data_IF_861843764604
#
_entry.id   IF_861843764604
#
_cell.length_a   1.000
_cell.length_b   1.000
_cell.length_c   1.000
_cell.angle_alpha   90.00
_cell.angle_beta   90.00
_cell.angle_gamma   90.00
#
_symmetry.space_group_name_H-M   'P 1'
#
loop_
_entity.id
_entity.type
_entity.pdbx_description
1 polymer ?
#
# COMPACT_ATOMS: atom_id res chain seq x y z
N UNK A 1 -2.00 -9.85 -3.46
CA UNK A 1 -1.14 -8.67 -3.74
C UNK A 1 0.39 -8.43 -4.41
N UNK A 2 1.30 -9.30 -3.82
CA UNK A 2 2.47 -9.26 -4.38
C UNK A 2 2.59 -10.09 -6.01
N UNK A 3 1.42 -11.12 -6.22
CA UNK A 3 1.70 -11.57 -6.86
C UNK A 3 0.98 -10.59 -8.30
N UNK A 4 -0.10 -9.35 -7.96
CA UNK A 4 -0.81 -9.03 -8.49
C UNK A 4 0.31 -7.73 -9.05
N UNK A 5 1.15 -7.22 -8.15
CA UNK A 5 2.16 -5.97 -8.70
C UNK A 5 3.52 -6.71 -9.88
N UNK A 6 3.22 -7.50 -10.33
CA UNK A 6 4.37 -8.16 -11.59
C UNK A 6 5.41 -7.52 -11.14
N UNK A 7 6.05 -8.06 -9.90
CA UNK A 7 7.28 -7.70 -9.67
C UNK A 7 8.45 -7.95 -10.86
N UNK A 8 9.76 -6.71 -11.00
CA UNK A 8 10.61 -6.91 -11.90
C UNK A 8 11.99 -6.80 -11.22
N UNK A 9 13.13 -7.64 -11.40
CA UNK A 9 14.35 -7.35 -10.88
C UNK A 9 14.95 -6.01 -10.67
N UNK A 10 14.48 -5.49 -11.67
CA UNK A 10 14.90 -3.63 -11.52
C UNK A 10 13.99 -3.18 -10.90
N UNK A 11 12.43 -3.15 -10.01
CA UNK A 11 12.00 -2.13 -9.85
C UNK A 11 12.08 -1.91 -8.29
N UNK A 12 12.19 -0.75 -8.59
CA UNK A 12 12.02 -0.05 -7.15
C UNK A 12 10.39 -0.34 -6.25
N UNK A 13 10.56 -0.75 -4.83
CA UNK A 13 9.45 -1.09 -4.40
C UNK A 13 8.47 0.19 -3.00
N UNK A 14 7.99 0.25 -2.91
CA UNK A 14 7.40 1.32 -1.86
C UNK A 14 5.86 0.77 -1.19
N UNK A 15 6.35 0.23 0.21
CA UNK A 15 5.02 -0.59 0.80
C UNK A 15 4.92 0.93 2.03
N UNK A 16 3.96 2.18 2.26
CA UNK A 16 4.19 3.44 2.85
C UNK A 16 3.10 2.71 3.84
N UNK A 17 2.77 1.49 4.38
CA UNK A 17 1.68 1.42 5.91
C UNK A 17 2.55 -0.08 6.11
N UNK A 18 3.85 -0.46 6.62
CA UNK A 18 4.10 -1.72 6.46
C UNK A 18 3.57 -2.77 7.82
N UNK A 19 3.44 -1.86 9.09
CA UNK A 19 3.14 -2.70 9.79
C UNK A 19 4.16 -3.47 10.60
N UNK A 20 3.80 -4.53 11.21
CA UNK A 20 5.06 -5.63 11.78
C UNK A 20 5.24 -6.60 10.38
N UNK A 21 5.48 -6.05 9.01
CA UNK A 21 6.05 -6.58 7.50
C UNK A 21 5.40 -7.69 7.16
N UNK A 22 4.16 -8.10 7.16
CA UNK A 22 3.59 -9.32 6.62
C UNK A 22 3.61 -9.17 4.94
N UNK A 23 3.83 -7.66 4.47
CA UNK A 23 3.75 -7.94 2.50
C UNK A 23 5.14 -7.82 2.59
N UNK A 24 5.97 -7.37 3.35
CA UNK A 24 7.72 -6.97 3.46
C UNK A 24 7.95 -8.60 3.66
N UNK A 25 7.58 -9.73 3.97
CA UNK A 25 7.71 -11.09 4.17
C UNK A 25 7.07 -11.66 2.82
N UNK A 26 6.20 -11.41 2.18
CA UNK A 26 5.28 -11.88 1.16
C UNK A 26 6.44 -11.62 -0.53
N UNK A 27 7.35 -10.28 -0.14
CA UNK A 27 7.98 -10.16 -1.10
C UNK A 27 9.57 -10.52 -0.96
N UNK A 28 9.97 -11.58 0.23
CA UNK A 28 11.22 -11.99 -0.24
C UNK A 28 11.03 -12.91 -1.35
N UNK A 29 10.02 -13.95 -1.76
CA UNK A 29 10.53 -14.51 -2.93
C UNK A 29 10.54 -14.22 -4.55
N UNK A 30 10.32 -12.70 -4.32
CA UNK A 30 10.57 -12.08 -5.19
C UNK A 30 12.02 -11.25 -5.45
N UNK A 31 12.92 -10.82 -6.97
CA UNK A 31 13.57 -9.97 -6.82
C UNK A 31 13.58 -8.81 -7.29
N UNK A 32 13.72 -7.74 -7.09
CA UNK A 32 13.45 -6.33 -6.70
C UNK A 32 14.79 -5.50 -6.70
N UNK A 33 14.76 -4.26 -7.25
CA UNK A 33 16.39 -3.68 -6.99
C UNK A 33 16.57 -2.77 -5.14
N UNK A 34 15.03 -2.32 -5.06
CA UNK A 34 14.96 -1.90 -3.71
C UNK A 34 13.87 -1.97 -2.74
N UNK A 35 13.88 -1.90 -1.73
CA UNK A 35 12.21 -2.04 -1.23
C UNK A 35 12.29 -0.64 0.06
N UNK A 36 11.56 -0.33 -0.16
CA UNK A 36 11.06 1.31 0.97
C UNK A 36 10.43 0.94 1.71
N UNK A 37 9.93 0.85 3.04
CA UNK A 37 8.90 0.73 3.71
C UNK A 37 8.68 2.27 4.87
N UNK A 38 7.41 2.52 4.85
CA UNK A 38 6.96 3.20 6.04
C UNK A 38 6.39 2.46 7.24
N UNK A 39 6.67 3.16 8.31
CA UNK A 39 5.73 2.71 9.51
C UNK A 39 5.72 3.82 10.59
N UNK A 40 4.48 4.27 11.09
CA UNK A 40 4.31 5.51 12.12
C UNK A 40 4.47 4.90 13.66
N UNK A 41 4.17 3.21 13.77
CA UNK A 41 4.42 2.76 15.21
C UNK A 41 5.89 2.37 15.52
N UNK A 42 6.22 2.88 16.16
CA UNK A 42 7.75 2.71 16.81
C UNK A 42 7.20 1.25 17.25
N UNK A 43 6.98 0.27 17.65
CA UNK A 43 6.80 -0.86 17.85
C UNK A 43 7.35 -2.03 16.74
N UNK A 44 6.24 -1.28 15.84
CA UNK A 44 6.28 -2.20 14.80
C UNK A 44 7.32 -1.99 13.59
N UNK A 45 7.71 -0.26 14.12
CA UNK A 45 9.07 -0.49 13.21
C UNK A 45 10.56 -1.14 13.29
N UNK A 46 10.43 -1.30 14.84
CA UNK A 46 11.73 -1.86 15.03
C UNK A 46 11.26 -3.40 14.94
N UNK A 47 10.59 -3.95 14.37
CA UNK A 47 10.31 -5.02 14.07
C UNK A 47 10.60 -4.97 12.57
N UNK A 48 9.95 -4.22 11.92
CA UNK A 48 10.14 -3.90 10.61
C UNK A 48 11.95 -3.71 10.13
N UNK A 49 12.37 -2.84 10.87
CA UNK A 49 13.90 -3.11 11.12
C UNK A 49 14.90 -4.01 11.01
N UNK A 50 14.32 -4.79 11.63
CA UNK A 50 14.73 -6.57 12.57
C UNK A 50 14.63 -7.40 10.90
N UNK A 51 13.63 -7.43 9.99
CA UNK A 51 13.40 -8.30 8.79
C UNK A 51 14.81 -7.73 8.20
N UNK A 52 15.54 -7.02 8.23
CA UNK A 52 16.74 -6.18 6.80
C UNK A 52 16.68 -7.01 5.74
N UNK A 53 15.08 -6.32 5.32
CA UNK A 53 14.69 -6.78 3.39
C UNK A 53 14.75 -5.54 2.78
N UNK A 54 14.80 -4.41 3.04
CA UNK A 54 14.84 -2.97 2.82
C UNK A 54 15.38 -2.02 3.66
N UNK A 55 15.01 -0.74 3.30
CA UNK A 55 14.92 0.48 4.06
C UNK A 55 13.67 0.72 4.68
N UNK A 56 14.27 0.78 5.97
CA UNK A 56 12.68 1.05 6.89
C UNK A 56 12.87 2.35 7.56
N UNK A 57 11.74 3.31 7.33
CA UNK A 57 11.84 4.48 7.40
C UNK A 57 10.53 4.87 8.25
N UNK A 58 11.08 5.37 9.75
CA UNK A 58 10.16 5.36 10.71
C UNK A 58 9.32 7.12 10.82
N UNK A 59 7.95 6.87 10.43
CA UNK A 59 7.08 8.09 10.35
C UNK A 59 5.70 8.44 9.30
N UNK A 60 5.16 9.30 9.81
CA UNK A 60 3.87 9.52 9.17
C UNK A 60 4.20 9.48 7.10
N UNK A 61 3.50 8.38 6.65
CA UNK A 61 3.82 8.45 5.26
C UNK A 61 2.80 9.64 4.79
N UNK A 62 1.88 10.10 5.43
CA UNK A 62 1.19 11.38 4.77
C UNK A 62 1.78 12.70 4.60
N UNK A 63 3.10 12.47 5.41
CA UNK A 63 3.77 13.52 5.52
C UNK A 63 5.16 13.56 4.56
N UNK A 64 5.31 12.77 4.05
CA UNK A 64 6.81 12.35 3.20
C UNK A 64 6.30 12.68 1.97
N UNK A 65 7.34 13.39 1.08
CA UNK A 65 7.32 13.14 -0.27
C UNK A 65 8.52 12.09 -0.98
N UNK A 66 9.36 11.81 -0.15
CA UNK A 66 10.09 10.67 -0.24
C UNK A 66 11.35 11.95 -1.03
N UNK A 67 11.65 12.84 -1.58
CA UNK A 67 12.76 14.05 -2.01
C UNK A 67 12.02 13.63 -3.46
N UNK A 68 10.95 13.92 -3.82
CA UNK A 68 10.84 13.52 -5.43
C UNK A 68 10.96 12.19 -5.48
N UNK A 69 11.31 11.41 -5.24
CA UNK A 69 11.54 9.94 -5.41
C UNK A 69 10.32 9.02 -6.07
N UNK A 70 10.44 8.40 -7.11
CA UNK A 70 9.06 7.60 -7.76
C UNK A 70 9.29 6.03 -7.41
N UNK A 71 8.42 5.38 -7.72
CA UNK A 71 8.56 3.90 -7.82
C UNK A 71 7.87 3.16 -8.85
N UNK A 72 8.52 2.05 -8.97
CA UNK A 72 7.78 1.26 -9.70
C UNK A 72 6.65 0.68 -9.61
N UNK A 73 6.69 -0.20 -8.38
CA UNK A 73 5.51 -0.56 -7.68
C UNK A 73 5.27 -0.25 -6.22
N UNK A 74 4.03 0.06 -5.89
CA UNK A 74 3.71 0.37 -4.59
C UNK A 74 2.41 -0.80 -4.15
N UNK A 75 2.87 -1.35 -3.20
CA UNK A 75 2.00 -2.25 -2.70
C UNK A 75 2.03 -2.16 -1.04
N UNK A 76 0.25 -2.49 -0.90
CA UNK A 76 -0.12 -1.58 0.65
C UNK A 76 -1.33 -2.34 0.99
N UNK A 77 -1.41 -2.12 2.15
CA UNK A 77 -2.32 -2.58 2.73
C UNK A 77 -2.90 -1.08 3.78
N UNK A 78 -3.78 -0.17 3.97
CA UNK A 78 -3.69 0.95 4.29
C UNK A 78 -4.37 0.92 5.98
N UNK A 79 -4.61 1.83 6.37
CA UNK A 79 -5.65 1.96 7.94
C UNK A 79 -6.85 2.15 6.94
N UNK A 80 -7.93 1.72 7.22
CA UNK A 80 -8.81 1.87 6.57
C UNK A 80 -10.07 2.81 7.57
N UNK A 81 -9.87 3.17 8.85
CA UNK A 81 -10.41 4.35 9.69
C UNK A 81 -10.34 5.44 9.12
N UNK A 82 -11.71 6.34 9.57
CA UNK A 82 -11.55 7.82 8.66
C UNK A 82 -11.95 7.73 7.15
N UNK A 83 -11.65 6.72 6.43
CA UNK A 83 -11.36 7.12 4.89
C UNK A 83 -9.55 7.48 4.65
N UNK A 84 -8.95 6.85 5.75
CA UNK A 84 -7.47 7.07 5.40
C UNK A 84 -6.77 6.18 4.25
N UNK A 85 -7.60 4.54 4.28
CA UNK A 85 -6.73 3.99 2.69
C UNK A 85 -7.41 5.15 1.42
N UNK A 86 -8.07 6.16 1.40
CA UNK A 86 -8.23 7.11 0.18
C UNK A 86 -7.09 7.79 0.23
N UNK A 87 -6.65 8.51 1.61
CA UNK A 87 -5.38 9.50 1.70
C UNK A 87 -4.09 8.62 1.16
N UNK A 88 -3.92 7.56 1.86
CA UNK A 88 -2.49 6.88 1.77
C UNK A 88 -2.32 6.32 0.20
N UNK A 89 -3.88 5.67 -0.52
CA UNK A 89 -3.43 5.27 -1.98
C UNK A 89 -3.34 6.90 -3.06
N UNK A 90 -4.13 7.62 -2.92
CA UNK A 90 -3.93 8.91 -3.67
C UNK A 90 -2.48 9.34 -3.50
N UNK A 91 -2.05 9.47 -2.19
CA UNK A 91 -0.66 10.01 -1.85
C UNK A 91 0.42 9.52 -2.39
N UNK A 92 0.12 7.90 -2.25
CA UNK A 92 1.12 6.64 -2.81
C UNK A 92 1.20 6.82 -4.76
N UNK A 93 0.05 6.86 -4.92
CA UNK A 93 -0.05 7.52 -6.75
C UNK A 93 0.46 8.68 -7.03
N UNK A 94 0.51 9.41 -6.34
CA UNK A 94 1.60 10.32 -6.89
C UNK A 94 2.58 10.36 -7.15
N UNK A 95 3.22 9.16 -6.40
CA UNK A 95 4.80 8.66 -5.96
C UNK A 95 4.97 7.58 -7.23
N UNK A 96 3.97 6.81 -7.83
CA UNK A 96 4.23 5.65 -8.65
C UNK A 96 5.01 6.67 -10.04
N UNK A 97 5.67 5.88 -10.57
CA UNK A 97 6.15 6.22 -12.05
C UNK A 97 5.35 5.99 -13.05
N UNK A 98 5.56 6.79 -13.93
CA UNK A 98 5.03 5.94 -15.70
C UNK A 98 5.97 5.78 -16.41
N UNK A 99 5.68 4.30 -16.91
CA UNK A 99 4.71 3.14 -16.61
C UNK A 99 5.39 2.92 -14.83
N UNK A 100 4.04 2.84 -13.77
CA UNK A 100 4.17 1.97 -12.70
C UNK A 100 2.79 1.35 -12.57
N UNK A 101 2.88 0.79 -10.88
CA UNK A 101 1.40 -0.15 -10.77
C UNK A 101 1.61 -0.14 -9.07
N UNK A 102 0.49 0.41 -8.51
CA UNK A 102 -0.10 0.67 -7.26
C UNK A 102 -0.85 -1.07 -7.15
N UNK A 103 -0.78 -1.66 -6.17
CA UNK A 103 -1.99 -2.77 -5.53
C UNK A 103 -2.06 -2.48 -3.85
N UNK A 104 -3.09 -2.14 -3.89
CA UNK A 104 -3.83 -2.08 -2.36
C UNK A 104 -4.98 -2.94 -1.70
N UNK A 105 -5.10 -2.63 -0.97
CA UNK A 105 -6.25 -3.06 -0.55
C UNK A 105 -7.44 -1.89 0.36
N UNK A 106 -8.41 -1.85 0.07
CA UNK A 106 -9.12 -0.86 0.19
C UNK A 106 -10.28 -0.99 0.90
N UNK A 107 -10.74 -0.64 1.43
CA UNK A 107 -12.23 -0.35 2.20
C UNK A 107 -13.25 -0.75 1.20
N UNK A 108 -14.00 -2.05 1.13
CA UNK A 108 -15.56 -1.59 0.23
C UNK A 108 -16.16 -0.65 0.41
N UNK A 109 -16.65 0.26 1.09
CA UNK A 109 -17.05 1.95 1.57
C UNK A 109 -16.90 2.47 0.61
N UNK A 110 -15.28 2.73 0.12
CA UNK A 110 -14.99 3.82 -0.57
C UNK A 110 -15.47 3.93 -1.78
N UNK A 111 -16.42 2.57 -2.58
CA UNK A 111 -16.75 2.70 -4.00
C UNK A 111 -18.06 3.13 -3.91
N UNK A 112 -18.65 3.35 -2.68
CA UNK A 112 -19.80 3.96 -2.51
C UNK A 112 -20.79 5.11 -1.58
N UNK A 113 -19.24 5.57 -1.09
CA UNK A 113 -19.09 6.79 -0.32
C UNK A 113 -19.38 8.02 -1.08
N UNK A 114 -19.99 8.95 -0.63
CA UNK A 114 -20.11 10.36 -1.58
C UNK A 114 -19.74 11.21 -1.16
N UNK A 115 -17.82 10.85 0.27
CA UNK A 115 -17.41 11.68 0.22
C UNK A 115 -16.09 12.30 -0.99
N UNK A 116 -15.37 13.55 -0.84
CA UNK A 116 -14.31 14.51 -1.22
C UNK A 116 -13.14 13.22 -1.42
N UNK A 117 -12.74 12.17 -0.21
CA UNK A 117 -11.83 11.70 -0.87
C UNK A 117 -12.04 10.40 -1.18
N UNK A 118 -12.80 9.40 -1.40
CA UNK A 118 -13.81 8.58 -2.00
C UNK A 118 -13.96 8.87 -3.26
N UNK A 119 -14.49 10.55 -3.57
CA UNK A 119 -14.76 11.03 -5.46
C UNK A 119 -12.97 11.78 -5.77
N UNK A 120 -12.12 11.98 -4.75
CA UNK A 120 -10.98 11.85 -5.72
C UNK A 120 -9.87 10.13 -6.34
N UNK A 121 -10.23 9.19 -4.73
CA UNK A 121 -9.74 7.80 -4.97
C UNK A 121 -10.60 7.38 -6.33
N UNK A 122 -11.63 7.17 -6.84
CA UNK A 122 -12.43 7.00 -7.86
C UNK A 122 -12.67 7.69 -9.51
N UNK A 123 -11.87 8.72 -9.17
CA UNK A 123 -11.20 9.54 -10.33
C UNK A 123 -9.72 8.98 -10.96
N UNK A 124 -9.00 8.03 -10.09
CA UNK A 124 -7.81 7.46 -10.30
C UNK A 124 -8.14 6.36 -11.49
N UNK A 125 -9.74 5.90 -11.52
CA UNK A 125 -10.32 5.19 -12.41
C UNK A 125 -9.44 3.54 -12.00
N UNK A 126 -9.60 3.18 -10.27
CA UNK A 126 -8.94 1.75 -10.37
C UNK A 126 -9.76 0.46 -10.67
N UNK A 127 -9.19 -0.57 -11.27
CA UNK A 127 -9.59 -1.84 -10.86
C UNK A 127 -9.73 -2.02 -10.01
N UNK A 128 -10.53 -3.01 -9.69
CA UNK A 128 -10.86 -3.39 -8.37
C UNK A 128 -11.98 -4.67 -8.14
N UNK A 129 -11.61 -5.77 -7.29
CA UNK A 129 -12.50 -6.76 -6.87
C UNK A 129 -12.32 -7.39 -5.46
N UNK A 130 -13.44 -7.65 -5.24
CA UNK A 130 -14.18 -7.71 -4.22
C UNK A 130 -13.05 -9.15 -3.60
N UNK A 131 -12.75 -8.97 -2.37
CA UNK A 131 -11.76 -10.13 -1.21
C UNK A 131 -13.37 -11.08 -0.13
N UNK A 132 -13.11 -12.30 0.01
CA UNK A 132 -14.01 -13.04 0.38
C UNK A 132 -14.05 -12.17 1.65
N UNK A 133 -15.40 -12.49 1.83
CA UNK A 133 -15.78 -12.27 3.77
C UNK A 133 -14.85 -12.61 4.65
N UNK A 134 -14.50 -11.28 5.61
CA UNK A 134 -13.50 -12.39 6.50
C UNK A 134 -12.26 -12.50 6.39
N UNK A 135 -11.35 -12.54 5.35
CA UNK A 135 -10.19 -11.94 5.01
C UNK A 135 -9.43 -11.55 5.75
N UNK A 136 -9.70 -10.62 6.67
CA UNK A 136 -8.77 -9.94 7.93
C UNK A 136 -9.58 -10.09 8.94
N UNK A 137 -10.04 -10.88 9.39
CA UNK A 137 -11.14 -11.21 10.32
C UNK A 137 -9.77 -11.73 11.39
N UNK A 138 -8.72 -12.56 11.20
CA UNK A 138 -7.52 -12.20 12.26
C UNK A 138 -6.45 -11.28 12.51
N UNK A 139 -6.96 -10.23 11.77
CA UNK A 139 -6.11 -9.14 12.02
C UNK A 139 -7.15 -8.02 12.70
N UNK A 140 -8.57 -8.93 13.15
CA UNK A 140 -9.56 -7.76 14.27
C UNK A 140 -10.61 -6.67 13.51
N UNK A 141 -10.62 -7.76 12.03
CA UNK A 141 -11.39 -6.34 11.39
C UNK A 141 -12.66 -6.90 10.43
N UNK A 142 -13.92 -6.71 10.96
CA UNK A 142 -14.85 -7.65 9.65
C UNK A 142 -15.43 -6.40 8.91
N UNK A 143 -14.40 -5.29 8.01
CA UNK A 143 -14.52 -4.74 7.00
C UNK A 143 -14.42 -5.45 6.03
N UNK A 144 -15.81 -5.15 4.84
CA UNK A 144 -15.69 -5.86 3.78
C UNK A 144 -14.24 -5.23 2.96
N UNK A 145 -13.50 -5.54 1.69
CA UNK A 145 -12.16 -5.09 1.71
C UNK A 145 -12.49 -5.42 -0.04
N UNK A 146 -11.64 -4.90 -0.63
CA UNK A 146 -11.15 -5.24 -2.50
C UNK A 146 -9.87 -5.05 -2.27
N UNK A 147 -9.52 -5.75 -3.28
CA UNK A 147 -8.26 -5.93 -4.21
C UNK A 147 -8.40 -4.55 -5.29
N UNK A 148 -7.30 -3.83 -4.91
CA UNK A 148 -7.29 -2.43 -6.27
C UNK A 148 -5.94 -2.56 -6.72
N UNK A 149 -6.18 -2.53 -8.25
CA UNK A 149 -4.89 -1.68 -8.92
C UNK A 149 -5.24 -0.52 -9.76
N UNK A 150 -3.91 0.14 -9.76
CA UNK A 150 -3.78 1.21 -10.38
C UNK A 150 -2.72 1.58 -11.28
N UNK A 151 -2.72 1.67 -12.23
CA UNK A 151 -1.47 2.24 -13.45
C UNK A 151 -1.31 3.40 -13.46
N UNK A 152 -0.50 3.55 -14.17
CA UNK A 152 0.01 5.29 -14.49
C UNK A 152 0.73 5.41 -15.51
#
# INVERSE_FOLDING_TARGET
MAEMADIKPTDDILEPSAGRGAIVVALRKYRFRSLTMFELSRENYAVLSGLKLGTALFGDFLKEDCGGFKFDKIVMNPPFSRSQDCDHVTHAYSMLRTPGLLVAIMSEGVFFRETAKARIFRALNPWSECLPEGTFKSSGTMVRSRLVRLEK
#
